data_IF_253959422188
#
_entry.id   IF_253959422188
#
_cell.length_a   1.000
_cell.length_b   1.000
_cell.length_c   1.000
_cell.angle_alpha   90.00
_cell.angle_beta   90.00
_cell.angle_gamma   90.00
#
_symmetry.space_group_name_H-M   'P 1'
#
loop_
_entity.id
_entity.type
_entity.pdbx_description
1 polymer ?
#
# COMPACT_ATOMS: atom_id res chain seq x y z
N UNK A 1 5.79 2.81 11.30
CA UNK A 1 6.24 1.69 10.01
C UNK A 1 6.95 2.45 9.14
N UNK A 2 8.07 2.01 8.79
CA UNK A 2 8.78 2.14 7.54
C UNK A 2 8.39 1.48 6.68
N UNK A 3 8.59 1.54 5.10
CA UNK A 3 8.75 0.85 4.34
C UNK A 3 9.54 -0.43 4.97
N UNK A 4 10.58 -0.67 5.03
CA UNK A 4 11.28 -1.86 5.14
C UNK A 4 10.85 -2.81 6.26
N UNK A 5 9.90 -2.18 7.29
CA UNK A 5 9.24 -3.16 8.47
C UNK A 5 7.87 -3.74 7.82
N UNK A 6 7.21 -3.04 7.09
CA UNK A 6 6.25 -3.35 6.16
C UNK A 6 6.72 -4.80 5.53
N UNK A 7 7.93 -4.53 4.43
CA UNK A 7 8.41 -5.50 3.38
C UNK A 7 8.39 -6.55 4.49
N UNK A 8 9.36 -6.64 4.91
CA UNK A 8 9.69 -7.66 6.17
C UNK A 8 8.53 -8.15 6.78
N UNK A 9 7.73 -8.00 7.40
CA UNK A 9 6.58 -8.66 7.74
C UNK A 9 5.53 -9.01 6.79
N UNK A 10 6.06 -9.35 5.10
CA UNK A 10 5.21 -9.93 4.42
C UNK A 10 4.82 -11.08 4.93
N UNK A 11 3.68 -11.87 4.47
CA UNK A 11 3.69 -13.32 4.72
C UNK A 11 4.57 -14.13 3.70
N UNK A 12 4.96 -15.03 3.42
CA UNK A 12 6.01 -15.60 3.13
C UNK A 12 5.40 -16.26 1.26
N UNK A 13 4.41 -16.58 1.06
CA UNK A 13 3.96 -16.88 -0.06
C UNK A 13 3.03 -15.61 -1.13
N UNK A 14 3.39 -14.53 -0.35
CA UNK A 14 3.56 -13.31 -0.67
C UNK A 14 4.33 -12.50 -1.68
N UNK A 15 4.30 -11.59 -2.56
CA UNK A 15 5.65 -11.30 -3.36
C UNK A 15 5.51 -9.70 -3.41
N UNK A 16 6.25 -8.72 -3.40
CA UNK A 16 6.44 -7.51 -3.75
C UNK A 16 7.13 -7.43 -5.22
N UNK A 17 6.71 -6.39 -5.89
CA UNK A 17 7.97 -5.67 -6.99
C UNK A 17 8.41 -4.22 -6.83
N UNK A 18 9.43 -3.80 -6.66
CA UNK A 18 10.03 -2.54 -6.56
C UNK A 18 10.37 -1.83 -7.98
N UNK A 19 9.97 -0.69 -8.28
CA UNK A 19 10.18 0.22 -9.65
C UNK A 19 9.96 1.40 -9.35
N UNK A 20 11.54 2.08 -9.57
CA UNK A 20 11.21 3.58 -9.46
C UNK A 20 10.94 3.73 -7.89
N UNK A 21 11.22 3.61 -7.03
CA UNK A 21 10.19 3.86 -5.67
C UNK A 21 9.09 2.95 -5.45
N UNK A 22 8.50 3.05 -6.73
CA UNK A 22 7.21 2.31 -6.12
C UNK A 22 7.30 0.75 -5.95
N UNK A 23 5.85 0.64 -4.66
CA UNK A 23 6.79 -0.79 -4.43
C UNK A 23 4.83 -1.47 -4.52
N UNK A 24 4.57 -2.63 -5.52
CA UNK A 24 3.39 -3.27 -5.41
C UNK A 24 3.42 -4.68 -4.47
N UNK A 25 2.55 -4.56 -4.03
CA UNK A 25 2.83 -6.24 -2.77
C UNK A 25 1.69 -6.70 -3.42
N UNK A 26 1.77 -8.26 -3.88
CA UNK A 26 0.67 -9.14 -4.15
C UNK A 26 0.61 -10.12 -3.88
N UNK A 27 -0.96 -10.98 -3.45
CA UNK A 27 -0.80 -12.11 -2.31
C UNK A 27 -0.66 -13.13 -3.55
N UNK A 28 -1.16 -14.42 -2.37
CA UNK A 28 -0.63 -15.76 -3.33
C UNK A 28 -1.34 -15.60 -4.50
N UNK A 29 -2.70 -15.60 -4.75
CA UNK A 29 -3.18 -15.54 -5.58
C UNK A 29 -3.10 -14.59 -7.13
N UNK A 30 -1.65 -13.49 -6.93
CA UNK A 30 -1.75 -12.22 -7.57
C UNK A 30 -2.06 -11.21 -7.46
N UNK A 31 -3.14 -11.15 -6.39
CA UNK A 31 -3.36 -9.97 -6.23
C UNK A 31 -3.59 -9.07 -5.84
N UNK A 32 -3.34 -7.67 -6.31
CA UNK A 32 -2.72 -6.40 -5.06
C UNK A 32 -3.41 -6.00 -3.70
N UNK A 33 -2.30 -6.49 -2.80
CA UNK A 33 -3.30 -5.97 -1.36
C UNK A 33 -2.32 -4.55 -1.14
N UNK A 34 -1.20 -3.87 -1.29
CA UNK A 34 -0.57 -2.84 -0.87
C UNK A 34 -0.19 -2.15 -1.91
N UNK A 35 -0.04 -1.20 -2.15
CA UNK A 35 1.25 -0.62 -3.20
C UNK A 35 1.67 0.77 -2.03
N UNK A 36 3.09 0.54 -2.19
CA UNK A 36 3.96 1.95 -1.46
C UNK A 36 4.31 2.59 -2.25
N UNK A 37 3.55 4.01 -2.18
CA UNK A 37 4.19 5.33 -3.27
C UNK A 37 4.87 6.07 -2.73
N UNK A 38 5.79 6.65 -3.72
CA UNK A 38 6.70 7.70 -2.95
C UNK A 38 5.27 9.11 -3.36
N UNK A 39 6.19 10.23 -2.87
CA UNK A 39 5.04 11.46 -3.02
C UNK A 39 4.61 12.02 -4.49
N UNK A 40 3.04 11.83 -4.27
CA UNK A 40 2.56 12.18 -5.58
C UNK A 40 2.43 13.57 -5.83
N UNK A 41 1.12 13.98 -6.29
CA UNK A 41 0.60 15.41 -6.42
C UNK A 41 -0.48 15.58 -5.36
N UNK A 42 -0.88 14.63 -4.68
CA UNK A 42 -2.43 14.32 -3.63
C UNK A 42 -1.35 14.52 -2.28
N UNK A 43 -0.02 13.73 -1.80
CA UNK A 43 0.41 13.99 -0.67
C UNK A 43 1.52 13.81 -0.96
N UNK A 44 2.75 14.84 0.10
CA UNK A 44 3.82 15.50 -0.16
C UNK A 44 4.98 14.44 0.82
N UNK A 45 4.16 13.00 0.93
CA UNK A 45 5.21 12.11 1.85
C UNK A 45 4.88 10.59 1.52
N UNK A 46 5.89 9.68 1.30
CA UNK A 46 5.94 8.27 1.19
C UNK A 46 4.50 7.61 2.05
N UNK A 47 3.41 7.18 0.85
CA UNK A 47 2.28 6.12 1.77
C UNK A 47 2.20 5.26 1.53
N UNK A 48 1.18 4.43 1.96
CA UNK A 48 0.25 3.07 1.70
C UNK A 48 -0.78 3.37 1.29
N UNK A 49 -1.21 2.35 0.24
CA UNK A 49 -2.60 2.10 -0.50
C UNK A 49 -2.61 0.64 0.16
N UNK A 50 -3.64 0.12 0.97
CA UNK A 50 -4.45 -1.05 1.04
C UNK A 50 -5.53 -1.03 0.53
N UNK A 51 -5.74 -2.57 -0.22
CA UNK A 51 -6.82 -3.16 -0.93
C UNK A 51 -7.40 -4.35 -0.25
N UNK A 52 -8.66 -5.07 0.06
CA UNK A 52 -9.15 -5.75 0.59
C UNK A 52 -9.50 -6.52 -1.03
N UNK A 53 -10.15 -7.90 -0.58
CA UNK A 53 -10.10 -8.80 -1.95
C UNK A 53 -10.36 -8.60 -2.82
N UNK A 54 -11.50 -7.41 -2.84
CA UNK A 54 -12.33 -7.14 -3.97
C UNK A 54 -11.94 -6.20 -4.78
N UNK A 55 -10.68 -5.83 -4.05
CA UNK A 55 -9.88 -4.21 -5.20
C UNK A 55 -9.94 -2.98 -4.58
N UNK A 56 -11.29 -2.82 -3.35
CA UNK A 56 -11.20 -1.80 -2.63
C UNK A 56 -10.22 -1.15 -2.07
N UNK A 57 -10.38 0.36 -1.78
CA UNK A 57 -9.53 0.95 -1.40
C UNK A 57 -9.72 1.13 0.14
N UNK A 58 -8.82 0.52 1.22
CA UNK A 58 -8.94 0.98 2.53
C UNK A 58 -7.75 1.94 3.01
N UNK A 59 -9.00 2.63 4.20
CA UNK A 59 -8.06 3.46 4.91
C UNK A 59 -7.27 2.65 6.22
N UNK A 60 -6.61 3.03 7.10
CA UNK A 60 -6.33 3.13 8.33
C UNK A 60 -6.78 2.40 9.09
N UNK A 61 -7.92 2.34 9.32
CA UNK A 61 -8.87 1.47 10.33
C UNK A 61 -9.80 0.36 9.34
N UNK A 62 -8.86 -0.31 8.35
CA UNK A 62 -10.05 -0.88 7.02
C UNK A 62 -11.19 -0.72 6.87
N UNK A 63 -11.42 0.80 6.74
CA UNK A 63 -12.90 0.88 6.36
C UNK A 63 -12.86 1.00 4.44
N UNK A 64 -13.75 0.48 3.98
CA UNK A 64 -13.65 1.13 2.39
C UNK A 64 -13.72 2.57 2.34
N UNK A 65 -12.85 3.24 1.63
CA UNK A 65 -12.70 4.46 1.03
C UNK A 65 -12.95 4.60 -0.12
N UNK A 66 -13.04 5.99 -0.51
CA UNK A 66 -13.04 6.32 -2.42
C UNK A 66 -11.29 5.76 -2.49
N UNK A 67 -10.99 5.13 -3.60
CA UNK A 67 -9.64 5.88 -4.06
C UNK A 67 -8.95 6.75 -4.33
N UNK A 68 -10.13 8.13 -4.35
CA UNK A 68 -9.58 9.24 -4.77
C UNK A 68 -9.63 10.10 -3.03
N UNK A 69 -10.16 9.40 -2.56
CA UNK A 69 -9.93 10.01 -0.76
C UNK A 69 -8.31 9.87 -0.46
N UNK A 70 -8.29 11.30 0.38
CA UNK A 70 -7.01 10.78 0.83
C UNK A 70 -6.40 10.31 1.93
N UNK A 71 -7.98 9.75 2.39
CA UNK A 71 -8.17 8.50 3.83
C UNK A 71 -7.78 7.43 3.15
N UNK A 72 -7.33 7.11 1.74
CA UNK A 72 -6.82 6.13 0.69
C UNK A 72 -5.17 6.03 1.13
N UNK A 73 -4.75 7.43 1.07
CA UNK A 73 -3.09 7.76 1.70
C UNK A 73 -2.78 7.41 2.67
N UNK A 74 -2.20 6.10 3.11
CA UNK A 74 -2.15 6.14 4.75
C UNK A 74 -0.18 6.51 4.57
N UNK A 75 0.14 7.47 5.52
CA UNK A 75 1.31 7.85 5.49
C UNK A 75 2.35 6.73 6.09
N UNK A 76 3.45 6.96 5.88
CA UNK A 76 4.02 6.09 6.13
C UNK A 76 5.62 6.91 6.64
N UNK A 77 6.09 6.18 7.66
CA UNK A 77 8.01 6.74 8.01
C UNK A 77 8.99 6.52 6.87
N UNK A 78 9.75 7.38 6.47
CA UNK A 78 11.00 7.05 5.87
C UNK A 78 11.93 6.22 6.33
#
# INVERSE_FOLDING_TARGET
MTKKEILDSLPADWKYTENNGFVHVKDANGNIRMRIDPPDKVTKYDHVHLYDENGNSLDINLNIVDRKSPDAHIPIKK
#
